data_IF_945735269968
#
_entry.id   IF_945735269968
#
_cell.length_a   1.000
_cell.length_b   1.000
_cell.length_c   1.000
_cell.angle_alpha   90.00
_cell.angle_beta   90.00
_cell.angle_gamma   90.00
#
_symmetry.space_group_name_H-M   'P 1'
#
loop_
_entity.id
_entity.type
_entity.pdbx_description
1 polymer ?
#
# COMPACT_ATOMS: atom_id res chain seq x y z
N UNK A 1 26.22 -72.53 -13.92
CA UNK A 1 27.21 -73.49 -12.74
C UNK A 1 26.92 -72.34 -11.61
N UNK A 2 26.14 -72.74 -10.52
CA UNK A 2 26.47 -73.79 -9.55
C UNK A 2 27.30 -73.12 -8.35
N UNK A 3 27.40 -72.70 -6.98
CA UNK A 3 26.30 -73.61 -6.18
C UNK A 3 26.34 -72.96 -4.98
N UNK A 4 25.62 -72.52 -3.76
CA UNK A 4 26.17 -73.02 -2.58
C UNK A 4 27.01 -72.19 -1.70
N UNK A 5 27.18 -71.50 -0.37
CA UNK A 5 26.60 -71.85 0.91
C UNK A 5 27.49 -72.53 1.86
N UNK A 6 27.45 -71.85 2.84
CA UNK A 6 27.78 -72.56 4.30
C UNK A 6 28.15 -71.18 4.85
N UNK A 7 26.89 -70.71 6.58
CA UNK A 7 26.64 -71.53 7.37
C UNK A 7 28.09 -71.39 8.17
N UNK A 8 28.93 -71.29 9.63
CA UNK A 8 27.41 -71.03 10.89
C UNK A 8 28.25 -70.23 12.00
N UNK A 9 27.63 -70.44 13.21
CA UNK A 9 27.54 -70.52 14.19
C UNK A 9 28.30 -69.52 15.10
N UNK A 10 28.48 -68.93 16.46
CA UNK A 10 27.10 -68.97 17.07
C UNK A 10 27.76 -68.20 18.67
N UNK A 11 27.05 -67.67 19.37
CA UNK A 11 26.56 -67.65 20.85
C UNK A 11 27.90 -67.28 21.28
N UNK A 12 27.82 -66.04 22.20
CA UNK A 12 28.09 -65.97 24.09
C UNK A 12 27.36 -64.59 23.95
N UNK A 13 26.24 -64.74 25.01
CA UNK A 13 25.50 -63.90 25.69
C UNK A 13 26.39 -63.71 27.19
N UNK A 14 26.53 -62.15 27.49
CA UNK A 14 27.20 -62.32 28.92
C UNK A 14 26.23 -61.04 29.38
N UNK A 15 25.60 -60.79 29.87
CA UNK A 15 24.67 -59.84 30.46
C UNK A 15 25.56 -59.19 32.18
N UNK A 16 25.25 -57.60 31.99
CA UNK A 16 25.41 -56.98 33.60
C UNK A 16 25.65 -54.99 32.96
N UNK A 17 24.86 -54.58 33.40
CA UNK A 17 24.48 -53.17 33.57
C UNK A 17 25.28 -52.65 34.38
N UNK A 18 25.29 -50.94 34.82
CA UNK A 18 24.20 -49.88 34.13
C UNK A 18 25.90 -49.01 34.07
N UNK A 19 25.77 -47.77 33.28
CA UNK A 19 26.57 -46.66 33.59
C UNK A 19 26.61 -45.82 32.34
N UNK A 20 26.56 -44.17 31.94
CA UNK A 20 26.55 -43.32 31.62
C UNK A 20 26.91 -43.21 30.35
N UNK A 21 25.86 -42.94 29.31
CA UNK A 21 26.14 -42.02 28.22
C UNK A 21 25.55 -40.43 28.52
N UNK A 22 26.15 -39.78 27.71
CA UNK A 22 26.42 -38.26 27.73
C UNK A 22 25.35 -37.68 27.38
N UNK A 23 24.76 -36.66 28.07
CA UNK A 23 23.87 -35.45 27.49
C UNK A 23 23.54 -34.89 26.04
N UNK A 24 22.44 -35.34 25.76
CA UNK A 24 21.58 -34.71 24.42
C UNK A 24 20.98 -33.90 24.22
N UNK A 25 20.77 -32.84 24.10
CA UNK A 25 20.18 -31.42 23.84
C UNK A 25 18.66 -31.70 23.66
N UNK A 26 17.73 -31.11 24.39
CA UNK A 26 16.32 -31.34 23.81
C UNK A 26 15.95 -31.20 22.53
N UNK A 27 15.46 -31.82 21.97
CA UNK A 27 14.83 -31.91 20.55
C UNK A 27 13.09 -31.19 20.63
N UNK A 28 12.86 -29.93 20.26
CA UNK A 28 11.79 -29.56 20.83
C UNK A 28 10.83 -30.38 19.54
N UNK A 29 9.77 -31.13 20.15
CA UNK A 29 9.21 -32.06 19.46
C UNK A 29 7.76 -30.93 19.07
N UNK A 30 7.48 -30.70 17.26
CA UNK A 30 7.09 -29.79 16.99
C UNK A 30 5.86 -31.40 16.56
N UNK A 31 4.80 -30.67 17.66
CA UNK A 31 3.27 -31.11 17.63
C UNK A 31 2.20 -30.71 16.75
N UNK A 32 2.05 -31.59 15.68
CA UNK A 32 1.13 -31.72 14.40
C UNK A 32 -0.15 -31.45 15.10
N UNK A 33 -0.95 -30.07 15.20
CA UNK A 33 -2.19 -30.44 15.31
C UNK A 33 -3.21 -31.61 14.81
N UNK A 34 -3.09 -32.20 13.99
CA UNK A 34 -4.27 -32.97 13.40
C UNK A 34 -4.77 -34.15 14.13
N UNK A 35 -4.10 -34.66 15.26
CA UNK A 35 -4.22 -35.82 16.24
C UNK A 35 -5.43 -35.44 17.74
N UNK A 36 -5.68 -33.89 17.93
CA UNK A 36 -6.65 -33.34 18.66
C UNK A 36 -7.76 -33.33 18.39
N UNK A 37 -8.02 -33.43 17.03
CA UNK A 37 -9.75 -33.27 16.24
C UNK A 37 -10.64 -35.00 16.21
N UNK A 38 -9.76 -35.62 16.11
CA UNK A 38 -10.18 -37.50 16.12
C UNK A 38 -11.16 -38.01 17.41
N UNK A 39 -10.89 -37.61 18.67
CA UNK A 39 -10.80 -37.53 19.66
C UNK A 39 -12.00 -37.36 20.46
N UNK A 40 -12.53 -36.36 19.78
CA UNK A 40 -13.84 -35.53 20.74
C UNK A 40 -15.07 -35.80 19.82
N UNK A 41 -15.23 -37.07 19.70
CA UNK A 41 -16.45 -37.07 19.43
C UNK A 41 -17.26 -38.50 20.09
N UNK A 42 -16.92 -39.18 20.79
CA UNK A 42 -17.40 -40.00 22.13
C UNK A 42 -17.13 -39.75 23.03
N UNK A 43 -18.10 -39.48 23.99
CA UNK A 43 -18.04 -39.14 25.55
C UNK A 43 -18.91 -37.83 25.64
N UNK A 44 -20.03 -37.89 26.31
CA UNK A 44 -21.07 -36.85 27.19
C UNK A 44 -20.22 -36.16 28.06
N UNK A 45 -19.46 -34.94 27.79
CA UNK A 45 -19.36 -33.79 28.70
C UNK A 45 -20.37 -32.64 27.86
N UNK A 46 -20.79 -31.51 29.20
CA UNK A 46 -22.13 -30.79 28.44
C UNK A 46 -21.52 -30.11 27.15
N UNK A 47 -22.83 -29.69 26.42
CA UNK A 47 -22.60 -28.79 25.07
C UNK A 47 -22.01 -27.26 25.38
N UNK A 48 -20.53 -27.28 25.92
CA UNK A 48 -19.69 -25.86 25.73
C UNK A 48 -20.27 -25.55 24.18
N UNK A 49 -21.40 -24.53 24.62
CA UNK A 49 -21.81 -23.71 23.15
C UNK A 49 -20.39 -23.19 22.39
N UNK A 50 -20.28 -23.85 21.35
CA UNK A 50 -18.76 -23.66 20.40
C UNK A 50 -19.12 -21.45 20.12
N UNK A 51 -20.35 -21.14 19.89
CA UNK A 51 -19.83 -19.67 19.53
C UNK A 51 -19.53 -18.72 21.20
N UNK A 52 -19.79 -19.43 22.47
CA UNK A 52 -19.40 -18.85 23.79
C UNK A 52 -17.90 -19.59 23.96
N UNK A 53 -17.53 -20.58 23.39
CA UNK A 53 -15.83 -20.41 23.62
C UNK A 53 -15.44 -19.52 22.82
N UNK A 54 -15.38 -19.35 21.60
CA UNK A 54 -15.68 -18.30 20.21
C UNK A 54 -15.46 -16.67 20.87
N UNK A 55 -16.36 -16.06 22.09
CA UNK A 55 -16.55 -14.66 22.22
C UNK A 55 -15.44 -14.83 23.40
N UNK A 56 -15.02 -15.82 24.42
CA UNK A 56 -14.10 -16.09 25.22
C UNK A 56 -12.75 -15.93 24.70
N UNK A 57 -12.14 -15.91 23.18
CA UNK A 57 -11.27 -16.59 22.98
C UNK A 57 -10.95 -14.66 21.81
N UNK A 58 -11.92 -14.29 21.90
CA UNK A 58 -12.13 -12.72 20.89
C UNK A 58 -12.87 -12.00 22.12
N UNK A 59 -12.78 -12.13 23.42
CA UNK A 59 -13.51 -11.25 24.34
C UNK A 59 -13.22 -9.67 23.83
N UNK A 60 -11.91 -9.29 24.24
CA UNK A 60 -11.67 -7.77 23.40
C UNK A 60 -11.87 -7.49 22.33
N UNK A 61 -12.09 -7.89 21.42
CA UNK A 61 -13.04 -7.65 19.84
C UNK A 61 -14.75 -7.31 19.90
N UNK A 62 -14.91 -8.55 20.57
CA UNK A 62 -15.84 -8.30 21.06
C UNK A 62 -17.14 -7.47 21.68
N UNK A 63 -16.22 -7.00 22.80
CA UNK A 63 -16.15 -5.87 23.88
C UNK A 63 -16.29 -4.50 23.51
N UNK A 64 -15.38 -4.47 22.52
CA UNK A 64 -14.85 -3.21 21.70
C UNK A 64 -15.78 -2.64 20.80
N UNK A 65 -16.61 -3.12 19.80
CA UNK A 65 -17.05 -3.55 18.76
C UNK A 65 -18.50 -2.54 18.69
N UNK A 66 -18.31 -1.69 18.14
CA UNK A 66 -19.63 -0.91 17.95
C UNK A 66 -20.93 -1.46 16.94
N UNK A 67 -20.43 -2.00 15.88
CA UNK A 67 -21.46 -2.42 15.46
C UNK A 67 -20.98 -4.09 15.19
N UNK A 68 -21.66 -5.22 14.06
CA UNK A 68 -21.39 -6.45 13.74
C UNK A 68 -20.35 -6.41 12.49
N UNK A 69 -19.57 -5.58 11.64
CA UNK A 69 -19.07 -5.29 10.81
C UNK A 69 -17.62 -5.02 11.67
N UNK A 70 -17.21 -4.73 12.68
CA UNK A 70 -16.38 -4.94 13.24
C UNK A 70 -15.90 -6.14 13.65
N UNK A 71 -16.55 -7.04 14.26
CA UNK A 71 -16.65 -8.32 14.66
C UNK A 71 -16.10 -9.08 13.34
N UNK A 72 -16.79 -8.82 12.71
CA UNK A 72 -16.70 -9.59 10.96
C UNK A 72 -15.15 -9.60 11.06
N UNK A 73 -15.15 -8.14 10.54
CA UNK A 73 -13.74 -7.75 10.18
C UNK A 73 -12.45 -8.13 11.12
N UNK A 74 -12.90 -8.41 12.58
CA UNK A 74 -11.50 -9.12 13.68
C UNK A 74 -11.70 -10.25 13.21
N UNK A 75 -12.82 -11.19 13.50
CA UNK A 75 -12.51 -12.43 12.89
C UNK A 75 -12.12 -12.83 11.90
N UNK A 76 -12.54 -12.20 10.51
CA UNK A 76 -11.12 -12.43 9.41
C UNK A 76 -9.89 -12.24 9.89
N UNK A 77 -9.45 -11.30 10.30
CA UNK A 77 -7.92 -10.36 10.82
C UNK A 77 -7.39 -11.64 11.43
N UNK A 78 -7.85 -12.47 12.78
CA UNK A 78 -8.01 -13.50 13.12
C UNK A 78 -7.79 -14.86 12.32
N UNK A 79 -7.90 -14.99 11.14
CA UNK A 79 -8.49 -16.40 10.29
C UNK A 79 -8.86 -16.71 10.04
N UNK A 80 -10.26 -16.34 10.72
CA UNK A 80 -12.27 -16.85 10.67
C UNK A 80 -12.68 -16.59 8.99
N UNK A 81 -12.99 -17.79 8.51
CA UNK A 81 -13.50 -17.97 7.30
C UNK A 81 -14.82 -18.29 7.00
N UNK A 82 -15.54 -17.78 6.12
CA UNK A 82 -16.64 -18.54 5.91
C UNK A 82 -16.92 -20.00 5.92
N UNK A 83 -15.65 -20.58 5.32
CA UNK A 83 -15.88 -21.99 5.50
C UNK A 83 -15.75 -22.39 7.38
N UNK A 84 -14.98 -21.54 8.28
CA UNK A 84 -14.82 -21.79 9.86
C UNK A 84 -16.11 -21.10 10.08
N UNK A 85 -17.00 -20.15 9.87
CA UNK A 85 -18.25 -19.94 10.44
C UNK A 85 -19.12 -20.80 10.19
N UNK A 86 -19.29 -21.89 9.53
CA UNK A 86 -19.83 -23.33 9.14
C UNK A 86 -19.36 -24.06 10.18
N UNK A 87 -18.75 -24.33 10.90
CA UNK A 87 -18.20 -24.59 11.94
C UNK A 87 -18.96 -24.37 13.31
N UNK A 88 -19.75 -23.43 13.45
CA UNK A 88 -20.15 -23.17 14.30
C UNK A 88 -21.71 -22.42 13.96
N UNK A 89 -22.25 -23.48 12.66
CA UNK A 89 -23.74 -23.27 12.53
C UNK A 89 -24.17 -22.08 12.14
N UNK A 90 -23.17 -21.71 11.29
CA UNK A 90 -23.39 -19.97 11.18
C UNK A 90 -23.19 -19.86 9.34
N UNK A 91 -24.14 -19.36 8.56
CA UNK A 91 -23.61 -19.14 7.45
C UNK A 91 -22.57 -19.03 6.76
N UNK A 92 -21.77 -18.26 6.82
CA UNK A 92 -20.97 -16.87 6.88
C UNK A 92 -20.57 -16.11 8.14
N UNK A 93 -19.34 -15.80 8.34
CA UNK A 93 -18.76 -14.84 9.05
C UNK A 93 -19.74 -13.16 9.57
N UNK A 94 -20.43 -12.80 8.50
CA UNK A 94 -21.04 -11.69 8.81
C UNK A 94 -22.10 -12.41 9.79
N UNK A 95 -22.64 -13.58 9.43
CA UNK A 95 -23.72 -14.13 10.01
C UNK A 95 -23.48 -14.49 11.42
N UNK A 96 -22.34 -14.89 11.21
CA UNK A 96 -21.51 -15.42 12.97
C UNK A 96 -21.12 -14.45 13.71
N UNK A 97 -20.85 -13.24 13.22
CA UNK A 97 -20.51 -11.67 13.71
C UNK A 97 -21.84 -11.17 14.14
N UNK A 98 -22.77 -11.08 13.76
CA UNK A 98 -24.26 -10.59 14.39
C UNK A 98 -24.65 -11.27 15.37
N UNK A 99 -24.54 -12.56 15.43
CA UNK A 99 -24.83 -13.58 16.47
C UNK A 99 -23.77 -13.34 18.18
N UNK A 100 -22.03 -12.99 17.59
CA UNK A 100 -22.04 -12.26 18.64
C UNK A 100 -21.85 -11.28 18.77
N UNK A 101 -22.34 -9.89 18.51
CA UNK A 101 -22.81 -8.78 18.84
C UNK A 101 -24.01 -8.35 19.49
N UNK A 102 -25.38 -9.54 18.81
CA UNK A 102 -26.09 -9.86 19.90
C UNK A 102 -26.08 -10.45 20.96
N UNK A 103 -24.95 -11.33 21.15
CA UNK A 103 -24.69 -11.64 22.51
C UNK A 103 -23.95 -11.05 23.56
N UNK A 104 -23.74 -9.85 23.06
CA UNK A 104 -22.01 -8.95 23.79
C UNK A 104 -23.54 -8.24 24.50
N UNK A 105 -23.25 -8.71 26.21
CA UNK A 105 -24.19 -7.93 27.18
C UNK A 105 -24.30 -6.34 26.66
N UNK A 106 -25.19 -5.94 26.05
CA UNK A 106 -25.71 -4.41 25.79
C UNK A 106 -25.18 -3.63 27.06
N UNK A 107 -24.30 -3.18 27.11
CA UNK A 107 -24.04 -2.15 28.52
C UNK A 107 -25.14 -0.84 28.07
N UNK A 108 -25.97 -0.63 29.11
CA UNK A 108 -26.80 0.11 28.88
C UNK A 108 -26.54 1.34 29.31
N UNK A 109 -25.05 1.55 28.08
CA UNK A 109 -25.11 3.08 27.82
C UNK A 109 -25.80 3.72 27.04
N UNK A 110 -26.18 4.66 27.35
CA UNK A 110 -27.56 5.99 26.55
C UNK A 110 -27.34 5.34 25.38
N UNK A 111 -28.76 5.79 24.77
CA UNK A 111 -28.61 5.69 23.28
C UNK A 111 -27.74 6.64 22.80
N UNK A 112 -26.94 5.23 21.83
CA UNK A 112 -25.84 6.03 21.16
C UNK A 112 -27.02 7.06 20.06
N UNK A 113 -27.11 8.32 20.48
CA UNK A 113 -27.52 8.72 19.22
C UNK A 113 -27.00 8.82 18.08
N UNK A 114 -28.10 8.03 16.86
CA UNK A 114 -27.98 7.54 16.02
C UNK A 114 -27.13 9.11 15.08
N UNK A 115 -25.68 8.67 14.38
CA UNK A 115 -24.94 9.58 14.68
C UNK A 115 -25.67 10.80 13.46
N UNK A 116 -25.70 11.83 13.47
CA UNK A 116 -26.09 12.77 13.09
C UNK A 116 -26.05 12.66 11.67
N UNK A 117 -27.72 12.14 10.95
CA UNK A 117 -28.03 11.83 9.90
C UNK A 117 -27.57 13.44 8.89
N UNK A 118 -27.80 12.67 7.32
CA UNK A 118 -26.45 13.46 6.63
C UNK A 118 -26.11 14.88 6.15
N UNK A 119 -26.47 15.18 6.76
CA UNK A 119 -25.96 16.98 6.68
C UNK A 119 -25.01 17.71 7.26
N UNK A 120 -24.00 16.37 7.61
CA UNK A 120 -22.47 16.57 8.19
C UNK A 120 -22.01 16.69 7.17
N UNK A 121 -22.37 15.71 5.95
CA UNK A 121 -21.39 15.09 4.77
C UNK A 121 -21.03 16.11 3.87
N UNK A 122 -21.69 17.54 3.87
CA UNK A 122 -21.66 18.36 2.83
C UNK A 122 -20.14 19.16 3.10
N UNK A 123 -20.73 19.86 4.18
CA UNK A 123 -19.70 20.44 4.88
C UNK A 123 -18.21 20.30 5.05
N UNK A 124 -17.91 18.60 5.31
CA UNK A 124 -16.91 17.90 5.43
C UNK A 124 -16.27 17.60 4.07
N UNK A 125 -16.77 17.56 3.47
CA UNK A 125 -17.17 17.08 1.77
C UNK A 125 -16.08 18.60 1.15
N UNK A 126 -17.00 19.42 1.24
CA UNK A 126 -16.44 20.56 0.61
C UNK A 126 -15.19 21.04 1.15
N UNK A 127 -15.09 21.05 2.55
CA UNK A 127 -13.39 21.58 3.25
C UNK A 127 -12.19 20.53 2.90
N UNK A 128 -12.68 19.19 2.72
CA UNK A 128 -11.33 18.39 2.00
C UNK A 128 -11.52 18.73 0.61
N UNK A 129 -12.23 18.80 -0.15
CA UNK A 129 -12.24 19.21 -1.56
C UNK A 129 -11.49 20.32 -1.61
N UNK A 130 -11.92 21.65 -1.11
CA UNK A 130 -10.86 22.66 -1.17
C UNK A 130 -9.83 22.31 -0.43
N UNK A 131 -8.86 21.82 0.69
CA UNK A 131 -7.95 21.58 0.80
C UNK A 131 -7.11 20.37 0.35
N UNK A 132 -7.72 19.35 -0.99
CA UNK A 132 -6.94 18.62 -2.03
C UNK A 132 -6.96 19.88 -2.86
N UNK A 133 -7.22 20.77 -2.98
CA UNK A 133 -6.86 21.75 -4.12
C UNK A 133 -5.58 22.58 -3.74
N UNK A 134 -5.62 22.76 -2.46
CA UNK A 134 -4.07 23.74 -2.17
C UNK A 134 -2.94 22.91 -3.00
N UNK A 135 -2.40 22.30 -3.03
CA UNK A 135 -0.90 21.84 -3.57
C UNK A 135 -1.13 22.43 -5.12
N UNK A 136 -2.17 21.95 -5.81
CA UNK A 136 -2.29 22.33 -7.02
C UNK A 136 -2.31 23.61 -7.40
N UNK A 137 -3.24 24.75 -6.68
CA UNK A 137 -3.28 26.21 -6.10
C UNK A 137 -1.98 26.67 -6.28
N UNK A 138 -1.06 26.35 -5.25
CA UNK A 138 -0.03 26.76 -4.95
C UNK A 138 1.09 26.45 -5.97
N UNK A 139 1.24 25.67 -6.48
CA UNK A 139 2.22 25.27 -7.94
C UNK A 139 1.68 26.23 -8.77
N UNK A 140 0.62 26.07 -8.97
CA UNK A 140 -0.09 27.22 -10.54
C UNK A 140 0.54 28.56 -10.22
N UNK A 141 -0.03 29.02 -8.89
CA UNK A 141 0.23 30.34 -8.72
C UNK A 141 2.10 30.66 -8.61
N UNK A 142 2.49 29.74 -8.19
CA UNK A 142 4.19 30.03 -8.09
C UNK A 142 4.76 30.17 -9.37
N UNK A 143 4.19 29.33 -10.42
CA UNK A 143 4.79 29.06 -12.26
C UNK A 143 4.09 30.19 -12.88
N UNK A 144 3.05 30.84 -12.23
CA UNK A 144 2.65 32.03 -13.22
C UNK A 144 3.22 32.78 -12.64
N UNK A 145 3.29 33.58 -11.61
CA UNK A 145 4.41 34.50 -11.24
C UNK A 145 5.51 34.31 -11.28
N UNK A 146 6.18 33.78 -11.39
CA UNK A 146 7.77 32.83 -11.99
C UNK A 146 7.51 33.64 -13.44
N UNK A 147 6.57 33.20 -14.18
CA UNK A 147 6.49 33.54 -15.47
C UNK A 147 6.23 34.78 -15.49
N UNK A 148 5.28 35.46 -15.09
CA UNK A 148 5.09 36.87 -15.34
C UNK A 148 6.32 37.85 -14.88
N UNK A 149 7.34 37.27 -13.60
CA UNK A 149 8.04 38.35 -12.96
C UNK A 149 9.44 37.57 -13.97
N UNK A 150 9.87 37.17 -15.02
CA UNK A 150 10.84 36.54 -15.84
C UNK A 150 11.26 38.01 -16.73
N UNK A 151 12.33 38.12 -16.26
CA UNK A 151 13.15 38.99 -16.54
C UNK A 151 12.91 40.23 -15.94
N UNK A 152 12.31 40.74 -14.52
CA UNK A 152 12.29 41.68 -13.51
C UNK A 152 13.14 41.33 -12.80
N UNK A 153 12.59 40.48 -12.20
CA UNK A 153 13.51 39.78 -10.34
C UNK A 153 14.79 39.57 -11.11
N UNK A 154 15.66 39.87 -10.18
CA UNK A 154 16.91 39.06 -10.15
C UNK A 154 16.77 37.40 -9.67
N UNK A 155 18.07 36.68 -9.38
CA UNK A 155 17.86 35.41 -9.18
C UNK A 155 17.98 35.33 -7.75
N UNK A 156 18.07 36.00 -6.67
CA UNK A 156 17.61 35.76 -5.22
C UNK A 156 16.25 35.84 -5.32
N UNK A 157 15.47 36.40 -5.70
CA UNK A 157 14.11 37.11 -5.60
C UNK A 157 13.34 35.68 -6.34
N UNK A 158 13.81 35.09 -7.46
CA UNK A 158 12.76 33.81 -8.00
C UNK A 158 13.33 32.81 -7.13
N UNK A 159 14.95 32.69 -6.35
CA UNK A 159 14.97 31.38 -5.73
C UNK A 159 14.17 31.44 -4.63
N UNK A 160 13.91 32.78 -3.82
CA UNK A 160 12.83 33.04 -2.57
C UNK A 160 11.26 32.70 -3.10
N UNK A 161 11.25 33.25 -4.11
CA UNK A 161 9.54 32.94 -4.82
C UNK A 161 9.64 31.80 -5.02
N UNK A 162 10.25 30.70 -5.86
CA UNK A 162 10.20 29.35 -5.98
C UNK A 162 10.56 28.36 -4.59
N UNK A 163 11.07 29.01 -3.77
CA UNK A 163 11.10 28.14 -2.05
C UNK A 163 10.10 28.17 -1.25
N UNK A 164 9.24 29.54 -1.49
CA UNK A 164 8.03 30.06 -0.84
C UNK A 164 7.04 28.95 -1.46
N UNK A 165 6.72 28.98 -2.98
CA UNK A 165 5.98 28.45 -3.15
C UNK A 165 6.04 26.97 -3.31
N UNK A 166 7.31 26.33 -3.16
CA UNK A 166 7.51 25.44 -2.92
C UNK A 166 6.88 24.72 -1.73
N UNK A 167 7.09 25.41 -0.50
CA UNK A 167 7.26 25.13 1.35
C UNK A 167 5.24 25.13 1.05
N UNK A 168 4.41 26.30 0.40
CA UNK A 168 3.42 26.32 0.34
C UNK A 168 2.28 25.17 -0.62
N UNK A 169 2.93 25.04 -1.09
CA UNK A 169 2.89 23.58 -2.06
C UNK A 169 2.59 22.12 -1.14
N UNK A 170 3.73 22.50 -0.31
CA UNK A 170 4.29 20.94 0.55
C UNK A 170 3.23 21.13 1.95
N UNK A 171 2.77 22.21 2.17
CA UNK A 171 1.66 22.50 3.29
C UNK A 171 0.31 22.21 3.46
N UNK A 172 0.43 22.63 2.10
CA UNK A 172 -1.19 22.16 1.30
C UNK A 172 -1.24 20.79 1.39
N UNK A 173 -0.04 20.15 0.95
CA UNK A 173 -0.32 18.26 0.32
C UNK A 173 -0.32 17.90 1.70
N UNK A 174 0.62 18.56 3.00
CA UNK A 174 0.54 17.62 4.43
C UNK A 174 -0.85 17.66 4.96
N UNK A 175 -1.41 19.17 4.37
CA UNK A 175 -2.89 19.70 5.04
C UNK A 175 -3.52 18.68 4.44
N UNK A 176 -3.77 18.44 3.22
CA UNK A 176 -5.05 17.47 2.30
C UNK A 176 -4.81 15.93 2.70
N UNK A 177 -3.46 15.50 2.91
CA UNK A 177 -2.95 14.12 3.21
C UNK A 177 -3.24 13.44 4.80
N UNK A 178 -3.25 14.87 5.82
CA UNK A 178 -3.79 14.68 6.86
C UNK A 178 -5.55 14.69 7.51
N UNK A 179 -6.05 15.20 6.39
CA UNK A 179 -7.50 16.15 7.18
C UNK A 179 -9.03 15.53 5.74
N UNK A 180 -8.37 14.73 4.80
CA UNK A 180 -9.16 14.14 4.14
C UNK A 180 -9.19 12.46 3.90
N UNK A 181 -9.99 11.72 3.15
CA UNK A 181 -10.29 10.69 2.43
C UNK A 181 -8.69 10.13 2.74
N UNK A 182 -7.72 11.00 1.98
CA UNK A 182 -6.51 10.46 2.33
C UNK A 182 -5.69 10.71 3.73
N UNK A 183 -6.14 10.48 4.61
CA UNK A 183 -5.82 10.52 5.92
C UNK A 183 -5.21 9.07 6.49
N UNK A 184 -3.99 8.50 6.37
CA UNK A 184 -3.63 7.68 7.17
C UNK A 184 -3.49 7.52 8.41
N UNK A 185 -4.26 6.78 9.27
CA UNK A 185 -4.23 5.86 10.74
C UNK A 185 -2.85 7.29 11.94
N UNK A 186 -3.49 7.64 12.48
CA UNK A 186 -2.24 8.06 13.33
C UNK A 186 -1.98 6.60 14.14
N UNK A 187 -0.35 7.10 13.76
CA UNK A 187 0.28 6.14 14.61
C UNK A 187 0.56 4.47 13.79
N UNK A 188 0.05 5.00 12.51
CA UNK A 188 0.47 3.64 11.51
C UNK A 188 1.51 4.32 10.46
N UNK A 189 2.23 4.14 11.29
CA UNK A 189 3.84 5.15 10.69
C UNK A 189 3.83 4.98 9.47
N UNK A 190 3.87 6.91 8.88
CA UNK A 190 4.27 7.28 7.57
C UNK A 190 5.98 7.24 8.28
N UNK A 191 6.37 6.49 7.77
CA UNK A 191 8.04 6.32 8.28
C UNK A 191 8.37 7.18 7.55
N UNK A 192 9.58 8.06 8.06
CA UNK A 192 10.07 9.22 7.33
C UNK A 192 10.58 9.31 6.09
N UNK A 193 11.56 7.38 5.63
CA UNK A 193 11.76 7.01 5.26
C UNK A 193 10.83 6.77 3.51
N UNK A 194 9.30 6.58 3.66
CA UNK A 194 8.12 7.04 2.39
C UNK A 194 7.94 8.08 2.19
N UNK A 195 8.20 9.19 3.07
CA UNK A 195 8.11 10.62 2.53
C UNK A 195 9.28 11.08 1.73
N UNK A 196 10.75 10.51 2.58
CA UNK A 196 11.85 10.55 1.94
C UNK A 196 11.70 10.24 0.25
N UNK A 197 11.75 8.79 0.19
CA UNK A 197 11.14 8.60 -0.89
C UNK A 197 10.02 9.22 -2.15
N UNK A 198 8.89 9.55 -1.95
CA UNK A 198 8.55 10.41 -2.38
C UNK A 198 8.73 11.38 -2.80
N UNK A 199 9.78 12.17 -2.05
CA UNK A 199 10.52 13.60 -1.88
C UNK A 199 11.82 13.56 -3.56
N UNK A 200 12.49 11.78 -2.62
CA UNK A 200 13.22 11.45 -4.17
C UNK A 200 12.11 11.37 -5.53
N UNK A 201 11.74 10.94 -5.80
CA UNK A 201 10.84 10.31 -6.77
C UNK A 201 9.92 11.42 -7.94
N UNK A 202 9.70 12.78 -6.81
CA UNK A 202 9.00 13.96 -7.07
C UNK A 202 10.56 14.45 -7.62
N UNK A 203 11.26 14.48 -7.05
CA UNK A 203 12.59 15.35 -7.54
C UNK A 203 13.38 14.67 -9.07
N UNK A 204 12.89 13.33 -9.18
CA UNK A 204 13.53 12.78 -9.92
C UNK A 204 12.64 13.29 -11.30
N UNK A 205 11.04 13.39 -11.10
CA UNK A 205 10.27 13.74 -12.33
C UNK A 205 10.81 15.20 -12.55
N UNK A 206 11.06 15.87 -11.97
CA UNK A 206 11.50 17.54 -11.83
C UNK A 206 13.11 17.76 -12.57
N UNK A 207 14.10 16.84 -12.14
CA UNK A 207 15.26 16.79 -12.39
C UNK A 207 15.93 15.63 -12.97
N UNK A 208 14.78 14.63 -13.41
CA UNK A 208 16.01 13.20 -14.16
C UNK A 208 16.31 13.40 -15.50
N UNK A 209 15.36 13.57 -16.38
CA UNK A 209 16.07 14.22 -17.58
C UNK A 209 17.30 14.85 -17.74
N UNK A 210 17.58 15.67 -16.87
CA UNK A 210 18.61 16.94 -16.74
C UNK A 210 19.91 15.89 -16.04
N UNK A 211 19.59 15.35 -15.01
CA UNK A 211 20.10 14.33 -14.39
C UNK A 211 20.46 13.47 -14.94
N UNK A 212 20.07 12.40 -15.94
CA UNK A 212 20.38 11.45 -16.66
C UNK A 212 21.39 12.46 -18.03
N UNK A 213 20.79 13.18 -18.57
CA UNK A 213 21.70 14.05 -19.77
C UNK A 213 22.92 14.07 -19.07
N UNK A 214 22.84 14.77 -18.30
CA UNK A 214 24.63 15.35 -17.42
C UNK A 214 25.17 14.29 -17.36
N UNK A 215 24.85 13.21 -16.94
CA UNK A 215 25.55 11.55 -16.38
C UNK A 215 26.12 10.91 -17.63
N UNK A 216 25.14 11.76 -19.13
CA UNK A 216 25.54 10.96 -20.17
C UNK A 216 26.42 11.27 -21.07
N UNK A 217 26.32 12.67 -20.32
CA UNK A 217 27.53 13.89 -21.64
C UNK A 217 28.67 13.54 -20.98
N UNK A 218 29.04 13.56 -20.15
CA UNK A 218 30.05 13.34 -19.00
C UNK A 218 30.90 14.28 -17.73
N UNK A 219 30.06 14.90 -17.95
CA UNK A 219 29.78 16.39 -16.80
C UNK A 219 28.68 17.19 -16.70
N UNK A 220 28.97 18.15 -15.50
CA UNK A 220 27.91 19.42 -15.22
C UNK A 220 27.68 20.29 -16.86
N UNK A 221 26.95 19.88 -17.70
CA UNK A 221 26.70 21.07 -18.59
C UNK A 221 25.71 22.06 -18.27
N UNK A 222 26.15 23.01 -18.38
CA UNK A 222 25.57 24.61 -17.62
C UNK A 222 24.59 24.20 -16.33
N UNK A 223 23.50 25.06 -16.58
CA UNK A 223 22.51 25.11 -15.46
C UNK A 223 21.63 24.10 -15.44
N UNK A 224 20.97 23.72 -14.18
CA UNK A 224 19.64 22.56 -14.23
C UNK A 224 19.03 23.01 -15.08
N UNK A 225 18.22 22.84 -15.79
CA UNK A 225 16.71 22.85 -16.43
C UNK A 225 15.60 22.51 -15.89
N UNK A 226 14.50 23.11 -15.29
CA UNK A 226 13.66 23.06 -14.34
C UNK A 226 12.40 21.92 -15.52
N UNK A 227 11.89 21.47 -15.49
CA UNK A 227 10.82 20.47 -16.14
C UNK A 227 9.66 20.95 -15.20
N UNK A 228 8.34 21.92 -15.22
CA UNK A 228 7.46 22.22 -13.82
C UNK A 228 6.31 21.31 -14.54
N UNK A 229 5.93 21.15 -16.05
CA UNK A 229 4.64 20.64 -16.30
C UNK A 229 3.83 19.07 -15.32
N UNK A 230 5.04 18.26 -15.33
CA UNK A 230 4.73 17.16 -14.66
C UNK A 230 4.53 17.64 -13.29
N UNK A 231 4.92 18.21 -12.44
CA UNK A 231 5.00 18.53 -11.17
C UNK A 231 3.61 19.10 -10.93
N UNK A 232 3.84 19.67 -12.15
CA UNK A 232 2.10 21.03 -11.57
C UNK A 232 1.08 19.89 -11.97
N UNK A 233 1.00 19.02 -12.84
CA UNK A 233 0.24 17.96 -13.21
C UNK A 233 -0.27 16.97 -12.04
N UNK A 234 0.86 16.61 -11.18
CA UNK A 234 0.77 15.61 -10.19
C UNK A 234 0.19 16.65 -9.13
N UNK A 235 0.71 17.79 -8.80
CA UNK A 235 0.14 18.57 -7.44
C UNK A 235 -1.49 18.69 -7.97
N UNK A 236 -1.79 18.95 -9.33
CA UNK A 236 -3.57 19.18 -8.76
C UNK A 236 -4.32 17.70 -9.28
N UNK A 237 -3.37 16.90 -9.27
CA UNK A 237 -4.14 15.42 -9.17
C UNK A 237 -4.41 14.91 -8.14
N UNK A 238 -3.91 15.61 -7.02
CA UNK A 238 -4.38 15.40 -5.36
C UNK A 238 -5.60 15.70 -5.44
N UNK A 239 -6.14 16.23 -5.75
CA UNK A 239 -7.81 16.68 -5.87
C UNK A 239 -8.32 15.19 -6.36
N UNK A 240 -8.12 14.85 -7.53
CA UNK A 240 -9.15 13.58 -8.21
C UNK A 240 -8.43 12.77 -7.17
N UNK A 241 -7.21 12.38 -6.94
CA UNK A 241 -6.82 11.18 -5.92
C UNK A 241 -7.72 10.99 -4.60
N UNK A 242 -8.10 12.28 -4.24
CA UNK A 242 -8.62 12.12 -3.16
C UNK A 242 -10.57 11.98 -3.00
N UNK A 243 -10.88 12.54 -3.98
CA UNK A 243 -12.17 11.87 -4.61
C UNK A 243 -12.24 10.57 -5.19
N UNK A 244 -10.96 9.89 -5.57
CA UNK A 244 -10.86 8.44 -5.89
C UNK A 244 -11.24 7.87 -4.77
N UNK A 245 -10.05 8.01 -3.70
CA UNK A 245 -10.43 7.76 -2.77
C UNK A 245 -11.43 7.50 -1.34
N UNK A 246 -11.76 8.74 -1.59
CA UNK A 246 -13.44 8.67 -1.11
C UNK A 246 -14.46 7.93 -1.62
N UNK A 247 -14.29 7.74 -2.94
CA UNK A 247 -15.60 7.35 -3.98
C UNK A 247 -15.24 5.89 -3.94
N UNK A 248 -14.34 5.61 -3.05
CA UNK A 248 -13.60 3.67 -3.19
C UNK A 248 -14.70 3.33 -1.68
N UNK A 249 -13.81 4.14 -0.52
CA UNK A 249 -14.04 3.75 0.41
C UNK A 249 -15.86 4.18 0.70
N UNK A 250 -16.74 4.79 -0.02
CA UNK A 250 -18.15 4.77 0.63
C UNK A 250 -18.92 3.50 -0.59
N UNK A 251 -18.30 3.68 -1.73
CA UNK A 251 -18.75 2.14 -2.64
C UNK A 251 -18.12 0.61 -1.84
N UNK A 252 -17.24 0.78 -1.42
CA UNK A 252 -16.84 -0.22 -0.79
C UNK A 252 -17.33 -0.72 1.07
N UNK A 253 -18.17 0.39 1.36
CA UNK A 253 -19.05 0.15 2.23
C UNK A 253 -20.19 -0.06 2.09
N UNK A 254 -20.73 0.85 1.02
CA UNK A 254 -22.07 0.29 0.80
C UNK A 254 -21.71 -1.22 0.46
N UNK A 255 -20.58 -1.85 -0.16
CA UNK A 255 -20.64 -3.05 -0.52
C UNK A 255 -20.59 -4.26 0.56
N UNK A 256 -19.78 -3.79 1.50
CA UNK A 256 -19.48 -4.57 2.94
C UNK A 256 -21.36 -4.92 3.36
N UNK A 257 -21.94 -3.78 3.59
CA UNK A 257 -22.96 -3.68 4.39
C UNK A 257 -24.37 -4.62 3.49
N UNK A 258 -23.77 -4.49 2.24
CA UNK A 258 -25.10 -5.41 1.33
C UNK A 258 -24.69 -7.08 1.05
N UNK A 259 -23.24 -7.48 1.44
CA UNK A 259 -22.42 -8.83 1.54
C UNK A 259 -22.94 -9.49 2.04
N UNK A 260 -23.44 -10.91 1.83
CA UNK A 260 -23.20 -12.10 3.23
C UNK A 260 -22.41 -12.58 3.42
N UNK A 261 -21.45 -12.61 2.56
CA UNK A 261 -20.22 -13.96 2.38
C UNK A 261 -19.00 -12.76 2.33
N UNK A 262 -17.35 -13.36 2.90
CA UNK A 262 -16.34 -12.56 2.11
C UNK A 262 -15.72 -12.91 0.93
N UNK A 263 -16.39 -13.69 0.30
CA UNK A 263 -15.98 -14.27 -1.39
C UNK A 263 -17.03 -13.09 -1.96
N UNK A 264 -18.35 -12.68 -1.08
CA UNK A 264 -19.17 -11.83 -2.48
C UNK A 264 -18.75 -10.50 -2.37
N UNK A 265 -18.05 -10.04 -1.01
CA UNK A 265 -17.53 -8.85 -0.74
C UNK A 265 -16.30 -8.86 -1.87
N UNK A 266 -15.54 -9.71 -1.48
CA UNK A 266 -14.31 -9.48 -2.27
C UNK A 266 -14.86 -9.34 -3.71
N UNK A 267 -15.48 -10.57 -4.41
CA UNK A 267 -15.75 -10.42 -6.12
C UNK A 267 -16.12 -9.06 -6.10
N UNK A 268 -17.10 -8.41 -5.37
CA UNK A 268 -17.72 -6.93 -5.75
C UNK A 268 -16.70 -5.72 -5.47
N UNK A 269 -15.75 -5.77 -4.94
CA UNK A 269 -14.55 -4.97 -4.29
C UNK A 269 -13.70 -4.67 -5.30
N UNK A 270 -13.27 -5.90 -5.83
CA UNK A 270 -11.90 -5.81 -7.05
C UNK A 270 -12.69 -5.02 -8.70
N UNK A 271 -13.41 -5.45 -9.24
CA UNK A 271 -13.94 -4.55 -10.39
C UNK A 271 -14.16 -2.98 -9.55
N UNK A 272 -14.19 -2.10 -8.87
CA UNK A 272 -14.51 -1.06 -8.08
C UNK A 272 -13.00 -0.59 -7.86
N UNK A 273 -11.86 -1.66 -7.58
CA UNK A 273 -10.97 -0.62 -7.40
C UNK A 273 -10.06 -0.11 -8.94
N UNK A 274 -10.28 -1.47 -9.93
CA UNK A 274 -10.10 -1.39 -11.50
C UNK A 274 -10.89 -0.30 -11.60
N UNK A 275 -12.23 0.13 -11.60
CA UNK A 275 -12.92 1.97 -12.36
C UNK A 275 -12.15 2.55 -11.15
N UNK A 276 -11.95 2.71 -10.15
CA UNK A 276 -11.51 3.82 -9.43
C UNK A 276 -10.00 4.65 -10.27
N UNK A 277 -8.87 3.15 -10.23
CA UNK A 277 -7.58 3.23 -10.72
C UNK A 277 -7.74 3.91 -11.87
N UNK A 278 -8.44 3.52 -12.79
CA UNK A 278 -8.51 3.28 -14.32
C UNK A 278 -9.27 5.36 -14.33
N UNK A 279 -10.65 5.50 -13.29
CA UNK A 279 -10.88 6.58 -13.32
C UNK A 279 -9.67 8.35 -13.31
N UNK A 280 -8.62 7.70 -11.70
CA UNK A 280 -7.51 8.81 -11.68
C UNK A 280 -6.61 8.79 -12.90
N UNK A 281 -6.45 7.48 -13.44
CA UNK A 281 -5.03 7.13 -14.76
C UNK A 281 -6.01 7.82 -15.92
N UNK A 282 -6.88 8.15 -15.84
CA UNK A 282 -7.61 9.32 -17.19
C UNK A 282 -7.83 11.00 -16.56
N UNK A 283 -8.24 10.63 -15.77
CA UNK A 283 -8.07 12.31 -14.69
C UNK A 283 -6.44 12.81 -14.65
N UNK A 284 -5.51 11.80 -14.36
CA UNK A 284 -3.99 12.60 -14.31
C UNK A 284 -3.46 12.56 -15.71
N UNK A 285 -4.12 11.73 -16.25
CA UNK A 285 -3.41 11.79 -18.02
C UNK A 285 -4.34 12.96 -18.99
N UNK A 286 -5.05 13.25 -18.59
CA UNK A 286 -6.34 14.85 -18.70
C UNK A 286 -5.16 15.90 -18.43
N UNK A 287 -4.92 15.87 -16.71
CA UNK A 287 -4.27 16.83 -16.17
C UNK A 287 -2.84 17.35 -16.57
N UNK A 288 -2.29 15.95 -17.00
CA UNK A 288 -1.04 15.88 -17.46
C UNK A 288 -0.73 16.77 -18.85
N UNK A 289 -1.62 16.44 -19.65
CA UNK A 289 -1.70 17.13 -20.99
C UNK A 289 -2.54 18.56 -20.76
N UNK A 290 -2.84 18.79 -20.51
CA UNK A 290 -3.35 20.35 -19.98
C UNK A 290 -2.07 21.47 -19.72
N UNK A 291 -1.25 20.60 -18.45
CA UNK A 291 0.42 21.50 -17.69
C UNK A 291 0.99 21.17 -19.02
N UNK A 292 0.91 19.78 -19.81
CA UNK A 292 1.90 20.06 -21.02
C UNK A 292 2.06 21.34 -21.87
N UNK A 293 0.34 21.47 -22.22
CA UNK A 293 0.05 22.28 -23.18
C UNK A 293 -0.06 23.90 -22.40
N UNK A 294 -0.27 24.40 -21.29
CA UNK A 294 0.42 25.34 -20.71
C UNK A 294 1.86 25.79 -20.00
N UNK A 295 2.87 24.66 -19.89
CA UNK A 295 4.19 25.33 -19.55
C UNK A 295 4.83 24.28 -20.05
N UNK A 296 4.96 23.59 -21.43
CA UNK A 296 5.96 23.16 -22.08
C UNK A 296 6.02 21.78 -22.05
N UNK A 297 6.55 21.02 -23.14
CA UNK A 297 6.79 19.70 -23.52
C UNK A 297 7.88 19.29 -22.71
N UNK A 298 8.29 19.73 -21.67
CA UNK A 298 9.80 19.18 -21.05
C UNK A 298 9.38 17.78 -20.12
N UNK A 299 10.17 16.91 -20.28
CA UNK A 299 9.65 15.95 -19.08
C UNK A 299 8.72 14.92 -19.63
N UNK A 300 8.73 13.72 -18.59
CA UNK A 300 8.40 12.35 -19.37
C UNK A 300 6.81 12.44 -18.96
N UNK A 301 5.82 12.50 -19.71
CA UNK A 301 3.85 12.85 -18.86
C UNK A 301 4.22 11.34 -18.84
N UNK A 302 4.88 10.20 -19.44
CA UNK A 302 4.51 8.98 -19.41
C UNK A 302 4.91 8.48 -17.44
N UNK A 303 6.56 9.13 -17.31
CA UNK A 303 6.73 8.83 -16.31
C UNK A 303 6.20 9.61 -14.96
N UNK A 304 5.40 10.71 -14.89
CA UNK A 304 4.69 11.56 -13.92
C UNK A 304 3.57 10.83 -13.75
N UNK A 305 2.70 10.27 -15.02
CA UNK A 305 1.50 9.12 -15.19
C UNK A 305 1.60 8.06 -13.58
N UNK A 306 3.03 7.30 -14.54
CA UNK A 306 3.41 5.90 -13.51
C UNK A 306 3.85 6.69 -11.91
N UNK A 307 4.09 7.53 -11.72
CA UNK A 307 4.69 8.28 -10.29
C UNK A 307 2.86 8.49 -9.79
N UNK A 308 2.17 8.90 -10.64
CA UNK A 308 1.21 9.58 -9.77
C UNK A 308 0.33 8.18 -9.77
N UNK A 309 0.46 7.03 -10.23
CA UNK A 309 -0.55 5.68 -9.71
C UNK A 309 0.23 4.88 -8.84
N UNK A 310 1.72 5.47 -8.58
CA UNK A 310 2.49 4.59 -7.45
C UNK A 310 1.65 5.30 -6.07
N UNK A 311 1.61 6.62 -6.28
CA UNK A 311 1.38 6.98 -5.16
C UNK A 311 0.20 7.31 -4.29
N UNK A 312 -1.01 7.03 -5.66
CA UNK A 312 -2.30 6.77 -5.06
C UNK A 312 -2.16 5.06 -4.67
N UNK A 313 -1.84 4.18 -5.32
CA UNK A 313 -1.67 2.93 -4.33
C UNK A 313 -0.98 2.91 -3.40
N UNK A 314 0.09 3.47 -3.69
CA UNK A 314 0.79 3.69 -1.88
C UNK A 314 -0.16 4.02 -0.88
N UNK A 315 -1.01 5.76 -0.95
CA UNK A 315 -1.84 5.78 -0.08
C UNK A 315 -2.73 5.41 0.11
N UNK A 316 -3.73 4.62 -0.52
CA UNK A 316 -4.77 3.86 -0.63
C UNK A 316 -4.27 2.82 0.47
N UNK A 317 -3.07 2.08 -0.01
CA UNK A 317 -2.96 0.70 1.11
C UNK A 317 -2.34 0.99 2.41
N UNK A 318 -2.10 2.79 2.43
CA UNK A 318 -1.66 2.91 3.55
C UNK A 318 -2.76 3.61 4.92
N UNK A 319 -3.82 4.05 4.12
CA UNK A 319 -4.95 4.28 4.44
C UNK A 319 -5.82 3.67 5.08
N UNK A 320 -5.92 2.20 3.96
CA UNK A 320 -6.59 0.55 5.11
C UNK A 320 -5.31 0.05 5.28
N UNK A 321 -4.47 0.36 6.13
CA UNK A 321 -3.28 0.01 7.65
C UNK A 321 -2.49 -1.24 6.98
N UNK A 322 -2.03 -1.08 5.41
CA UNK A 322 -0.88 -1.68 4.86
C UNK A 322 -0.05 -0.30 4.57
N UNK A 323 0.99 -0.17 5.43
CA UNK A 323 1.96 0.92 5.25
C UNK A 323 3.59 0.32 4.72
N UNK A 324 3.11 -0.95 5.12
CA UNK A 324 5.11 -2.00 4.91
C UNK A 324 4.64 -1.80 3.15
N UNK A 325 3.44 -2.39 2.77
CA UNK A 325 3.55 -2.83 0.78
C UNK A 325 3.85 -1.75 0.46
N UNK A 326 3.38 -0.25 0.80
CA UNK A 326 3.39 1.15 0.19
C UNK A 326 4.82 1.34 0.03
N UNK A 327 5.51 1.55 1.67
CA UNK A 327 6.87 1.95 1.51
C UNK A 327 7.72 1.09 0.49
N UNK A 328 7.58 -0.66 0.82
CA UNK A 328 8.45 -1.06 -0.12
C UNK A 328 8.17 -0.65 -1.38
N UNK A 329 7.31 -0.75 -1.84
CA UNK A 329 7.09 -0.27 -3.53
C UNK A 329 7.49 1.22 -3.66
N UNK A 330 7.33 2.11 -2.85
CA UNK A 330 8.13 3.35 -2.91
C UNK A 330 9.71 3.38 -2.94
N UNK A 331 10.13 2.29 -2.03
CA UNK A 331 11.47 2.06 -2.14
C UNK A 331 12.06 1.32 -3.26
N UNK A 332 11.39 0.67 -4.36
CA UNK A 332 11.95 -0.37 -4.67
C UNK A 332 11.95 0.91 -6.28
N UNK A 333 11.06 1.54 -6.87
CA UNK A 333 11.15 2.97 -7.43
C UNK A 333 12.08 3.57 -7.37
N UNK A 334 12.42 3.97 -6.01
CA UNK A 334 13.87 4.84 -5.96
C UNK A 334 14.81 3.96 -6.39
N UNK A 335 14.99 3.08 -5.94
CA UNK A 335 16.30 2.06 -6.33
C UNK A 335 16.51 1.95 -7.34
N UNK A 336 15.62 1.11 -8.38
CA UNK A 336 15.64 1.27 -9.87
C UNK A 336 15.48 3.00 -10.15
N UNK A 337 15.33 3.66 -9.97
CA UNK A 337 15.73 5.46 -10.67
C UNK A 337 17.04 5.55 -10.30
N UNK A 338 17.81 5.40 -8.68
CA UNK A 338 18.85 5.33 -8.93
C UNK A 338 19.81 4.55 -9.51
N UNK A 339 20.01 3.43 -9.83
CA UNK A 339 20.44 2.32 -10.20
C UNK A 339 20.70 2.74 -11.74
N UNK A 340 19.71 3.67 -12.59
CA UNK A 340 20.31 4.10 -14.00
C UNK A 340 21.40 4.75 -14.05
N UNK A 341 21.49 6.06 -13.17
CA UNK A 341 22.80 6.89 -13.15
C UNK A 341 24.11 6.27 -12.56
N UNK A 342 23.83 5.38 -11.95
CA UNK A 342 24.64 4.85 -10.95
C UNK A 342 25.72 3.18 -12.07
N UNK A 343 24.69 2.85 -12.89
CA UNK A 343 24.89 1.95 -13.92
C UNK A 343 25.73 2.22 -15.14
N UNK A 344 25.77 3.59 -15.12
CA UNK A 344 26.07 4.61 -16.86
C UNK A 344 27.65 4.73 -15.96
N UNK A 345 27.45 5.83 -14.16
CA UNK A 345 28.63 5.49 -13.99
C UNK A 345 29.74 5.16 -13.67
N UNK A 346 29.17 3.61 -13.29
CA UNK A 346 30.02 2.32 -13.40
C UNK A 346 30.68 1.54 -14.32
N UNK A 347 29.82 1.85 -15.72
CA UNK A 347 30.25 1.83 -16.75
C UNK A 347 31.63 2.34 -17.39
N UNK A 348 31.80 3.82 -16.97
CA UNK A 348 33.09 4.61 -16.93
C UNK A 348 33.95 3.98 -16.39
N UNK A 349 34.45 2.62 -15.85
CA UNK A 349 35.40 2.33 -15.17
C UNK A 349 35.86 1.32 -15.79
N UNK A 350 37.26 1.15 -15.70
CA UNK A 350 37.78 0.42 -16.91
C UNK A 350 37.30 -1.23 -17.23
N UNK A 351 36.96 -1.82 -17.94
CA UNK A 351 36.42 -3.29 -17.62
C UNK A 351 34.82 -3.43 -17.41
N UNK A 352 34.33 -2.05 -17.49
CA UNK A 352 32.92 -2.00 -16.42
C UNK A 352 32.07 -1.37 -17.74
N UNK A 353 32.33 -1.80 -18.89
CA UNK A 353 31.05 -0.80 -19.82
C UNK A 353 30.48 -1.51 -20.26
N UNK A 354 30.47 -2.87 -19.94
CA UNK A 354 28.76 -3.78 -20.10
C UNK A 354 27.83 -3.43 -19.52
N UNK A 355 28.50 -3.08 -18.09
CA UNK A 355 27.03 -2.72 -17.14
C UNK A 355 25.79 -1.39 -17.47
N UNK A 356 26.74 -0.38 -18.35
CA UNK A 356 25.95 0.43 -18.42
C UNK A 356 24.95 0.50 -19.98
N UNK A 357 25.48 -0.64 -21.20
CA UNK A 357 24.67 -1.21 -22.11
C UNK A 357 23.56 -1.34 -21.74
N UNK A 358 22.94 -1.78 -20.94
CA UNK A 358 21.10 -1.78 -20.99
C UNK A 358 20.65 -0.37 -20.75
N UNK A 359 21.06 0.14 -19.88
CA UNK A 359 20.15 1.59 -19.88
C UNK A 359 20.48 2.56 -21.39
N UNK A 360 22.08 2.34 -21.42
CA UNK A 360 22.10 2.83 -22.69
C UNK A 360 21.58 2.72 -23.88
N UNK A 361 21.54 1.19 -24.07
CA UNK A 361 20.16 0.89 -25.17
C UNK A 361 18.63 1.36 -24.98
N UNK A 362 18.16 1.31 -23.58
CA UNK A 362 16.85 1.86 -23.16
C UNK A 362 16.80 3.20 -23.73
N UNK A 363 17.51 3.85 -22.91
CA UNK A 363 17.84 5.42 -23.32
C UNK A 363 17.98 5.47 -25.04
N UNK A 364 18.83 5.08 -25.79
CA UNK A 364 18.54 5.38 -27.32
C UNK A 364 17.60 4.80 -27.66
N UNK A 365 16.66 4.13 -27.60
CA UNK A 365 15.24 3.24 -27.94
C UNK A 365 14.00 4.23 -28.02
N UNK A 366 14.39 4.33 -26.57
CA UNK A 366 13.13 5.19 -25.75
C UNK A 366 13.28 6.36 -25.44
N UNK A 367 14.19 7.21 -25.34
CA UNK A 367 14.43 8.75 -24.65
C UNK A 367 14.82 8.31 -23.07
N UNK A 368 14.95 9.63 -22.57
CA UNK A 368 15.42 9.24 -21.31
C UNK A 368 14.03 9.36 -20.24
N UNK A 369 12.70 9.31 -20.53
CA UNK A 369 11.99 9.35 -20.04
C UNK A 369 11.27 7.83 -19.59
N UNK A 370 12.03 7.02 -20.09
CA UNK A 370 12.11 5.87 -19.93
C UNK A 370 12.07 5.08 -18.41
N UNK A 371 12.99 5.84 -17.53
CA UNK A 371 13.60 5.22 -16.57
C UNK A 371 12.93 5.41 -15.58
N UNK A 372 11.89 6.41 -15.55
CA UNK A 372 10.94 6.91 -14.69
C UNK A 372 9.54 5.96 -14.75
N UNK A 373 9.17 5.75 -15.95
CA UNK A 373 8.37 4.72 -16.64
C UNK A 373 8.51 3.38 -16.10
N UNK A 374 9.53 2.64 -16.64
CA UNK A 374 9.91 1.30 -15.89
C UNK A 374 9.89 1.11 -13.85
N UNK A 375 10.68 2.26 -13.28
CA UNK A 375 10.83 2.16 -12.10
C UNK A 375 9.17 2.49 -11.24
N UNK A 376 8.85 3.48 -11.55
CA UNK A 376 7.17 4.40 -11.14
C UNK A 376 6.08 3.00 -11.77
N UNK A 377 5.99 2.32 -13.03
CA UNK A 377 5.03 1.76 -13.50
C UNK A 377 5.43 -0.20 -13.04
N UNK A 378 6.65 -0.63 -12.72
CA UNK A 378 6.84 -1.96 -12.28
C UNK A 378 6.40 -1.88 -10.43
N UNK A 379 6.78 -0.65 -9.61
CA UNK A 379 6.04 -0.42 -8.75
C UNK A 379 4.74 -0.28 -8.76
N UNK A 380 3.98 0.44 -9.52
CA UNK A 380 2.65 0.37 -9.19
C UNK A 380 1.50 -0.38 -9.67
N UNK A 381 2.57 -1.66 -10.76
CA UNK A 381 1.82 -3.23 -10.74
C UNK A 381 2.21 -3.60 -9.67
N UNK A 382 2.81 -3.84 -8.97
CA UNK A 382 2.95 -4.56 -7.59
C UNK A 382 2.51 -4.01 -6.60
N UNK A 383 2.16 -2.71 -6.35
CA UNK A 383 1.00 -2.34 -5.53
C UNK A 383 -0.32 -2.29 -5.50
N UNK A 384 -0.51 -2.53 -7.36
CA UNK A 384 -1.65 -2.76 -7.64
C UNK A 384 -2.01 -4.11 -7.17
N UNK A 385 -1.62 -5.42 -7.71
CA UNK A 385 -1.43 -6.57 -7.46
C UNK A 385 -1.86 -6.74 -5.92
N UNK A 386 -0.95 -6.30 -4.92
CA UNK A 386 -0.92 -5.94 -3.52
C UNK A 386 -3.11 -5.52 -3.07
N UNK A 387 -3.25 -4.23 -3.72
CA UNK A 387 -4.37 -3.47 -3.27
C UNK A 387 -5.49 -4.74 -3.81
N UNK A 388 -5.20 -5.27 -4.56
CA UNK A 388 -6.44 -6.44 -5.02
C UNK A 388 -7.00 -7.30 -4.11
N UNK A 389 -5.43 -8.12 -3.78
CA UNK A 389 -5.27 -9.17 -2.64
C UNK A 389 -5.49 -8.05 -1.17
N UNK A 390 -4.85 -7.32 -0.54
CA UNK A 390 -5.21 -6.65 0.52
C UNK A 390 -7.05 -5.85 1.11
N UNK A 391 -7.59 -5.33 -0.43
CA UNK A 391 -8.30 -4.32 -0.32
C UNK A 391 -9.72 -5.31 -0.25
N UNK A 392 -9.55 -6.51 -0.98
CA UNK A 392 -10.59 -7.36 -0.68
C UNK A 392 -10.90 -8.06 0.25
N UNK A 393 -10.37 -7.84 1.47
CA UNK A 393 -10.55 -8.30 2.73
C UNK A 393 -11.46 -7.40 3.53
N UNK A 394 -12.69 -7.83 3.95
CA UNK A 394 -13.26 -7.17 4.99
C UNK A 394 -12.47 -6.52 6.30
N UNK A 395 -11.17 -6.95 6.66
CA UNK A 395 -10.58 -6.67 7.34
C UNK A 395 -10.12 -5.30 7.55
N UNK A 396 -10.15 -4.76 5.97
CA UNK A 396 -9.11 -3.73 5.43
C UNK A 396 -10.04 -2.53 5.62
N UNK A 397 -11.61 -2.92 5.58
CA UNK A 397 -12.49 -2.26 5.98
C UNK A 397 -13.09 -1.59 7.50
N UNK A 398 -12.38 -2.17 8.27
CA UNK A 398 -13.40 -2.15 9.75
C UNK A 398 -12.87 -0.89 10.07
N UNK A 399 -13.56 0.44 10.48
CA UNK A 399 -13.64 0.88 11.17
C UNK A 399 -12.90 0.75 12.75
N UNK A 400 -12.22 1.34 13.55
CA UNK A 400 -11.52 1.32 14.77
C UNK A 400 -12.52 1.53 16.13
#
# INVERSE_FOLDING_TARGET
MSREGHQGDAASAGELAPGDAPARAPEVAHAHPASALRKAAVGRRGTADPVRALMHRHRELCERAVDPLEIAAGLEAHGVTDRTAARYRHRDVFSLAEELFARVPAVAGEPVATGPAPARDGTTRAAWSLRALLPGAACLATLVALGLTGGVLGGDARLALGSAGTLLALTGLALALRTGPLSARDGAGSSGAAALGACWLLGYVLYGDDLLHQVLSGGPEGPWTLTPAPLLGLAVAVAPAAWCAHLFALAAHRRLHGSHALEEFGAGVRPLLFGVVALFACALAALLYLARLGFGTGGSPAGAAALGMLLLLARLLTVHGFPEPAATGLAAACAMEAAAPALILAGRLPGLHAVARPVDALIEAAGPGVVPVLACGTAAFGLLITAVLALSRASAHAAP
#
